data_IF_457373699593
#
_entry.id   IF_457373699593
#
_cell.length_a   1.000
_cell.length_b   1.000
_cell.length_c   1.000
_cell.angle_alpha   90.00
_cell.angle_beta   90.00
_cell.angle_gamma   90.00
#
_symmetry.space_group_name_H-M   'P 1'
#
loop_
_entity.id
_entity.type
_entity.pdbx_description
1 polymer ?
#
# COMPACT_ATOMS: atom_id res chain seq x y z
N UNK A 1 -68.21 -42.99 -8.87
CA UNK A 1 -67.41 -42.38 -7.92
C UNK A 1 -66.40 -43.09 -7.35
N UNK A 2 -65.25 -43.85 -7.65
CA UNK A 2 -64.35 -44.58 -7.04
C UNK A 2 -63.06 -44.08 -6.44
N UNK A 3 -62.31 -44.60 -5.45
CA UNK A 3 -61.31 -43.98 -5.17
C UNK A 3 -59.77 -44.03 -5.97
N UNK A 4 -58.99 -42.92 -6.08
CA UNK A 4 -57.83 -43.48 -6.11
C UNK A 4 -56.80 -42.81 -4.78
N UNK A 5 -56.51 -43.28 -4.02
CA UNK A 5 -55.23 -43.13 -2.97
C UNK A 5 -54.07 -43.01 -3.81
N UNK A 6 -53.55 -41.89 -4.01
CA UNK A 6 -52.30 -41.85 -4.31
C UNK A 6 -51.14 -41.50 -3.02
N UNK A 7 -50.08 -42.42 -2.98
CA UNK A 7 -48.96 -42.73 -1.67
C UNK A 7 -48.47 -41.26 -1.17
N UNK A 8 -47.95 -41.60 0.02
CA UNK A 8 -47.20 -41.00 0.86
C UNK A 8 -45.82 -40.76 0.03
N UNK A 9 -45.04 -40.53 -0.57
CA UNK A 9 -44.01 -40.05 -0.92
C UNK A 9 -43.34 -39.16 -0.81
N UNK A 10 -42.29 -40.80 0.30
CA UNK A 10 -41.06 -40.35 0.90
C UNK A 10 -40.94 -38.84 1.17
N UNK A 11 -40.60 -38.62 2.26
CA UNK A 11 -39.69 -37.89 2.89
C UNK A 11 -38.34 -37.54 2.83
N UNK A 12 -37.77 -37.57 1.67
CA UNK A 12 -36.29 -37.39 1.33
C UNK A 12 -35.60 -36.29 1.72
N UNK A 13 -35.12 -36.40 3.24
CA UNK A 13 -34.32 -35.20 3.13
C UNK A 13 -33.83 -35.05 2.69
N UNK A 14 -33.48 -34.34 1.81
CA UNK A 14 -32.87 -33.78 0.93
C UNK A 14 -31.40 -33.14 1.43
N UNK A 15 -30.53 -33.32 2.25
CA UNK A 15 -29.44 -32.95 3.14
C UNK A 15 -28.78 -31.94 1.90
N UNK A 16 -29.13 -30.59 2.16
CA UNK A 16 -28.81 -29.48 1.42
C UNK A 16 -27.50 -29.74 2.33
N UNK A 17 -26.29 -29.04 1.08
CA UNK A 17 -25.09 -29.49 0.87
C UNK A 17 -25.16 -28.42 1.70
N UNK A 18 -24.03 -28.61 2.95
CA UNK A 18 -23.48 -27.57 3.77
C UNK A 18 -22.83 -26.75 3.31
N UNK A 19 -23.30 -24.89 3.61
CA UNK A 19 -22.35 -24.07 2.74
C UNK A 19 -21.18 -24.47 2.88
N UNK A 20 -20.01 -24.69 2.19
CA UNK A 20 -18.78 -24.34 2.12
C UNK A 20 -18.22 -23.29 2.99
N UNK A 21 -17.45 -24.08 3.71
CA UNK A 21 -16.51 -22.73 4.48
C UNK A 21 -15.92 -22.07 3.64
N UNK A 22 -15.98 -21.40 3.02
CA UNK A 22 -15.08 -20.56 2.40
C UNK A 22 -14.36 -19.68 3.24
N UNK A 23 -13.30 -20.59 3.44
CA UNK A 23 -12.31 -19.85 4.50
C UNK A 23 -11.74 -17.99 3.75
N UNK A 24 -11.88 -17.58 3.86
CA UNK A 24 -11.97 -16.30 4.01
C UNK A 24 -10.40 -15.85 4.17
N UNK A 25 -9.92 -15.53 2.94
CA UNK A 25 -8.10 -15.72 2.66
C UNK A 25 -7.64 -14.51 3.48
N UNK A 26 -7.07 -14.27 4.20
CA UNK A 26 -6.85 -13.30 5.30
C UNK A 26 -5.17 -12.32 5.26
N UNK A 27 -4.82 -13.50 3.80
CA UNK A 27 -3.14 -13.10 3.83
C UNK A 27 -3.46 -11.65 2.53
N UNK A 28 -2.43 -10.60 3.25
CA UNK A 28 -2.49 -9.27 2.88
C UNK A 28 -2.55 -8.97 1.32
N UNK A 29 -3.68 -8.02 1.13
CA UNK A 29 -4.36 -8.28 -0.22
C UNK A 29 -3.06 -7.21 -0.80
N UNK A 30 -2.34 -6.91 -0.16
CA UNK A 30 -1.74 -5.52 -0.79
C UNK A 30 -0.19 -6.05 -0.66
N UNK A 31 0.43 -6.05 -2.00
CA UNK A 31 2.02 -6.49 -2.22
C UNK A 31 3.17 -5.67 -1.07
N UNK A 32 3.92 -6.81 -0.30
CA UNK A 32 4.36 -6.19 0.26
C UNK A 32 5.53 -5.01 0.02
N UNK A 33 6.19 -4.98 -1.13
CA UNK A 33 7.18 -4.09 -1.73
C UNK A 33 6.34 -2.62 -1.89
N UNK A 34 5.08 -2.84 -1.81
CA UNK A 34 3.90 -1.69 -1.77
C UNK A 34 4.20 -1.45 0.09
N UNK A 35 3.84 -2.11 0.88
CA UNK A 35 4.00 -1.35 2.00
C UNK A 35 5.03 -1.04 2.40
N UNK A 36 6.47 -1.05 1.92
CA UNK A 36 7.70 -0.59 2.31
C UNK A 36 8.00 0.89 1.95
N UNK A 37 7.42 0.77 0.47
CA UNK A 37 7.41 2.02 -0.10
C UNK A 37 6.66 3.34 0.42
N UNK A 38 5.26 2.88 1.27
CA UNK A 38 4.38 3.49 1.63
C UNK A 38 5.46 3.94 2.76
N UNK A 39 5.93 3.02 3.58
CA UNK A 39 6.54 3.23 4.86
C UNK A 39 7.65 3.96 4.97
N UNK A 40 8.53 3.61 3.98
CA UNK A 40 9.57 4.80 4.09
C UNK A 40 9.61 6.38 3.55
N UNK A 41 8.53 6.12 2.79
CA UNK A 41 8.29 7.50 2.09
C UNK A 41 7.14 8.58 3.18
N UNK A 42 6.55 8.08 4.16
CA UNK A 42 6.17 8.56 5.48
C UNK A 42 7.06 8.84 6.34
N UNK A 43 7.73 7.88 5.91
CA UNK A 43 9.20 8.07 7.28
C UNK A 43 10.39 9.36 6.37
N UNK A 44 9.90 9.55 5.51
CA UNK A 44 11.12 10.57 4.65
C UNK A 44 10.33 12.25 4.53
N UNK A 45 9.41 11.29 4.68
CA UNK A 45 8.18 13.32 4.82
C UNK A 45 8.47 13.79 6.70
N UNK A 46 8.65 12.94 7.74
CA UNK A 46 8.54 13.51 9.03
C UNK A 46 9.73 13.65 9.36
N UNK A 47 10.91 12.96 8.78
CA UNK A 47 12.51 13.03 9.25
C UNK A 47 13.21 14.36 8.64
N UNK A 48 12.92 13.69 6.62
CA UNK A 48 13.90 14.90 6.55
C UNK A 48 13.64 16.22 6.59
N UNK A 49 12.23 16.90 6.81
CA UNK A 49 12.05 18.59 7.31
C UNK A 49 12.45 18.81 8.69
N UNK A 50 11.94 17.92 9.35
CA UNK A 50 12.12 17.70 11.23
C UNK A 50 13.58 17.85 11.60
N UNK A 51 14.52 16.75 10.91
CA UNK A 51 15.82 16.48 10.94
C UNK A 51 16.46 17.97 10.39
N UNK A 52 16.02 18.68 9.28
CA UNK A 52 16.70 19.45 8.72
C UNK A 52 16.74 21.28 9.38
N UNK A 53 15.39 20.85 10.33
CA UNK A 53 15.01 22.33 11.35
C UNK A 53 15.88 22.17 12.31
N UNK A 54 15.97 21.21 12.98
CA UNK A 54 16.87 20.93 14.02
C UNK A 54 18.36 20.80 13.88
N UNK A 55 18.87 20.38 12.65
CA UNK A 55 20.65 20.52 12.13
C UNK A 55 20.72 21.90 11.64
N UNK A 56 20.32 22.38 11.09
CA UNK A 56 20.33 23.89 11.02
C UNK A 56 20.20 24.86 12.28
N UNK A 57 19.40 24.68 12.75
CA UNK A 57 19.40 25.65 14.00
C UNK A 57 20.20 25.29 14.91
N UNK A 58 20.69 24.09 15.25
CA UNK A 58 22.11 24.00 16.40
C UNK A 58 23.49 24.62 15.53
N UNK A 59 23.44 24.14 14.20
CA UNK A 59 24.65 24.09 13.15
C UNK A 59 24.50 25.39 12.77
N UNK A 60 24.05 26.17 11.93
CA UNK A 60 24.04 27.27 11.09
C UNK A 60 23.29 28.59 11.90
N UNK A 61 22.51 28.46 12.96
CA UNK A 61 21.63 29.83 12.96
C UNK A 61 21.22 30.69 14.43
N UNK A 62 22.73 29.60 15.11
CA UNK A 62 23.11 29.36 16.94
C UNK A 62 21.62 29.65 17.24
N UNK A 63 20.49 29.30 17.53
CA UNK A 63 19.49 29.13 18.06
C UNK A 63 18.23 30.48 17.28
N UNK A 64 18.74 31.26 16.66
CA UNK A 64 17.59 31.96 15.90
C UNK A 64 16.83 30.69 14.88
N UNK A 65 15.46 30.67 15.79
CA UNK A 65 14.12 30.05 15.24
C UNK A 65 13.44 30.33 13.58
N UNK A 66 13.36 31.48 13.46
CA UNK A 66 12.86 32.14 13.00
C UNK A 66 13.46 31.91 10.96
N UNK A 67 15.10 31.95 11.52
CA UNK A 67 15.85 31.64 10.23
C UNK A 67 15.86 30.22 9.65
N UNK A 68 15.89 29.56 11.06
CA UNK A 68 16.41 27.80 10.82
C UNK A 68 14.90 27.61 10.62
N UNK A 69 13.56 27.87 10.56
CA UNK A 69 12.12 27.93 10.16
C UNK A 69 11.75 27.77 8.88
N UNK A 70 12.21 29.15 8.48
CA UNK A 70 12.41 29.57 6.67
C UNK A 70 13.77 28.66 6.37
N UNK A 71 14.58 28.11 6.52
CA UNK A 71 15.29 27.21 5.79
C UNK A 71 14.54 25.69 6.05
N UNK A 72 13.90 25.32 7.43
CA UNK A 72 12.99 24.28 7.17
C UNK A 72 11.67 24.35 6.07
N UNK A 73 10.80 25.10 5.63
CA UNK A 73 10.28 25.30 4.72
C UNK A 73 10.74 25.25 2.96
N UNK A 74 11.92 26.04 2.95
CA UNK A 74 12.79 25.81 1.54
C UNK A 74 13.17 23.88 1.71
N UNK A 75 13.58 23.60 2.75
CA UNK A 75 13.68 22.18 2.72
C UNK A 75 12.86 21.23 2.44
N UNK A 76 11.11 21.69 2.83
CA UNK A 76 9.72 21.09 2.58
C UNK A 76 10.02 20.60 0.85
N UNK A 77 10.18 21.91 0.18
CA UNK A 77 10.12 22.12 -0.75
C UNK A 77 10.91 21.79 -1.90
N UNK A 78 12.52 21.11 -1.49
CA UNK A 78 13.64 20.11 -1.84
C UNK A 78 12.75 19.01 -1.65
N UNK A 79 12.44 18.46 -0.58
CA UNK A 79 11.93 17.33 -0.28
C UNK A 79 10.78 16.75 -1.40
N UNK A 80 9.97 18.02 -1.56
CA UNK A 80 8.50 17.44 -2.86
C UNK A 80 9.21 17.16 -4.09
N UNK A 81 10.40 18.00 -4.55
CA UNK A 81 11.33 17.65 -5.85
C UNK A 81 11.72 16.45 -5.50
N UNK A 82 12.19 15.86 -4.61
CA UNK A 82 13.35 14.72 -4.64
C UNK A 82 12.30 13.39 -4.31
N UNK A 83 10.87 13.58 -4.23
CA UNK A 83 9.87 12.78 -4.07
C UNK A 83 9.50 12.74 -5.29
N UNK A 84 9.26 13.45 -5.69
CA UNK A 84 8.85 13.87 -7.77
C UNK A 84 9.91 12.55 -8.33
N UNK A 85 10.95 12.79 -8.13
CA UNK A 85 12.67 12.31 -8.76
C UNK A 85 12.36 10.54 -8.69
N UNK A 86 12.30 10.53 -6.87
CA UNK A 86 12.60 9.10 -6.81
C UNK A 86 10.74 8.48 -7.00
N UNK A 87 9.75 8.93 -7.29
CA UNK A 87 8.63 8.24 -7.80
C UNK A 87 8.83 8.13 -9.64
N UNK A 88 9.56 9.04 -9.73
CA UNK A 88 10.00 9.22 -12.22
C UNK A 88 10.85 7.71 -11.74
N UNK A 89 12.05 7.28 -10.99
CA UNK A 89 12.87 6.61 -11.19
C UNK A 89 12.04 5.23 -11.02
N UNK A 90 11.33 5.30 -9.57
CA UNK A 90 10.80 4.00 -9.40
C UNK A 90 9.72 3.52 -10.41
N UNK A 91 9.08 4.34 -10.87
CA UNK A 91 7.97 4.10 -12.46
C UNK A 91 8.75 3.42 -13.41
N UNK A 92 10.14 4.53 -13.80
CA UNK A 92 11.25 3.78 -14.77
C UNK A 92 11.51 2.37 -14.24
N UNK A 93 12.24 1.84 -12.86
CA UNK A 93 12.55 0.52 -12.51
C UNK A 93 11.38 -0.44 -12.77
N UNK A 94 9.80 -0.05 -12.56
CA UNK A 94 9.19 -1.35 -12.89
C UNK A 94 8.78 -1.65 -14.14
N UNK A 95 8.80 -0.62 -15.00
CA UNK A 95 8.96 -0.45 -16.59
C UNK A 95 9.67 -1.28 -17.11
N UNK A 96 11.44 -1.56 -16.53
CA UNK A 96 11.95 -1.95 -17.02
C UNK A 96 12.38 -3.81 -16.69
N UNK A 97 11.71 -3.70 -15.56
CA UNK A 97 11.40 -5.31 -14.82
C UNK A 97 10.68 -5.63 -15.88
N UNK A 98 9.00 -5.02 -16.12
CA UNK A 98 7.90 -5.71 -16.52
C UNK A 98 8.40 -6.36 -18.18
N UNK A 99 9.35 -5.07 -18.92
CA UNK A 99 9.95 -5.72 -20.21
C UNK A 99 10.63 -6.70 -20.44
N UNK A 100 11.75 -6.66 -19.16
CA UNK A 100 12.96 -7.65 -18.90
C UNK A 100 12.11 -9.23 -18.51
N UNK A 101 11.08 -9.22 -18.01
CA UNK A 101 10.20 -10.23 -17.98
C UNK A 101 9.46 -10.73 -19.10
N UNK A 102 8.75 -9.59 -20.20
CA UNK A 102 7.88 -10.34 -21.41
C UNK A 102 9.12 -10.77 -22.18
N UNK A 103 10.32 -10.38 -22.48
CA UNK A 103 11.50 -10.86 -23.22
C UNK A 103 12.25 -12.19 -22.68
N UNK A 104 11.72 -12.76 -21.35
CA UNK A 104 12.13 -14.21 -20.66
C UNK A 104 11.01 -15.02 -20.97
N UNK A 105 10.02 -14.62 -21.58
CA UNK A 105 8.60 -15.40 -21.49
C UNK A 105 8.37 -16.04 -23.37
N UNK A 106 8.79 -14.73 -24.13
CA UNK A 106 9.45 -15.01 -25.66
C UNK A 106 10.70 -15.88 -25.62
#
# INVERSE_FOLDING_TARGET
MATRRTPASALSTEKAPAPAETVSDIRPAVPANVIVKLLSFTFAMVTLPIGSYFFTLNSLFNGNSSYAGGFAAMMANVVLIAYVVVAMREDQSERLEEEAKAKKAE
#
